data_IF_948858337612
#
_entry.id   IF_948858337612
#
_cell.length_a   1.000
_cell.length_b   1.000
_cell.length_c   1.000
_cell.angle_alpha   90.00
_cell.angle_beta   90.00
_cell.angle_gamma   90.00
#
_symmetry.space_group_name_H-M   'P 1'
#
loop_
_entity.id
_entity.type
_entity.pdbx_description
1 polymer ?
#
# COMPACT_ATOMS: atom_id res chain seq x y z
N UNK A 1 -25.29 -69.14 38.67
CA UNK A 1 -26.01 -67.90 38.88
C UNK A 1 -25.70 -66.62 40.45
N UNK A 2 -25.38 -65.23 39.64
CA UNK A 2 -24.98 -64.17 40.44
C UNK A 2 -23.64 -64.42 40.92
N UNK A 3 -22.32 -63.87 40.19
CA UNK A 3 -21.99 -62.59 40.14
C UNK A 3 -21.48 -61.66 41.76
N UNK A 4 -20.58 -61.47 41.25
CA UNK A 4 -20.12 -59.78 42.30
C UNK A 4 -18.49 -59.83 43.01
N UNK A 5 -17.72 -59.40 43.44
CA UNK A 5 -17.00 -57.83 42.54
C UNK A 5 -15.50 -58.19 42.77
N UNK A 6 -14.88 -58.07 41.68
CA UNK A 6 -13.50 -57.45 41.81
C UNK A 6 -13.30 -56.28 41.79
N UNK A 7 -12.86 -55.69 42.75
CA UNK A 7 -12.84 -54.17 43.14
C UNK A 7 -11.24 -54.14 42.62
N UNK A 8 -11.22 -53.39 41.17
CA UNK A 8 -10.07 -53.15 40.54
C UNK A 8 -9.70 -51.75 40.89
N UNK A 9 -8.25 -51.06 41.72
CA UNK A 9 -8.19 -49.99 41.31
C UNK A 9 -8.27 -49.21 40.03
N UNK A 10 -8.59 -48.02 40.13
CA UNK A 10 -8.75 -47.19 39.04
C UNK A 10 -7.67 -46.13 39.65
N UNK A 11 -6.54 -45.83 39.31
CA UNK A 11 -6.05 -44.47 39.33
C UNK A 11 -5.67 -44.11 37.75
N UNK A 12 -6.32 -42.82 38.07
CA UNK A 12 -6.18 -42.73 36.27
C UNK A 12 -5.12 -41.52 36.54
N UNK A 13 -4.13 -41.57 36.29
CA UNK A 13 -2.86 -40.92 35.75
C UNK A 13 -3.34 -39.92 34.72
N UNK A 14 -3.69 -38.44 35.07
CA UNK A 14 -3.66 -37.32 33.75
C UNK A 14 -1.91 -37.90 33.23
N UNK A 15 -1.65 -37.89 32.39
CA UNK A 15 -0.16 -37.99 31.62
C UNK A 15 -0.66 -36.71 30.73
N UNK A 16 -0.22 -35.79 31.55
CA UNK A 16 0.20 -34.52 30.49
C UNK A 16 0.92 -34.40 29.59
N UNK A 17 0.81 -34.06 28.09
CA UNK A 17 1.88 -34.67 27.10
C UNK A 17 1.73 -33.38 26.77
N UNK A 18 3.21 -32.85 27.41
CA UNK A 18 3.74 -31.27 26.39
C UNK A 18 2.71 -30.95 24.96
N UNK A 19 2.57 -30.02 24.80
CA UNK A 19 2.02 -29.53 23.45
C UNK A 19 3.58 -29.07 22.76
N UNK A 20 3.87 -29.87 22.44
CA UNK A 20 5.23 -29.76 21.42
C UNK A 20 4.84 -28.98 20.17
N UNK A 21 4.66 -27.40 20.37
CA UNK A 21 4.48 -26.89 19.04
C UNK A 21 5.66 -27.48 18.07
N UNK A 22 5.40 -28.25 17.15
CA UNK A 22 5.89 -28.46 15.94
C UNK A 22 6.21 -27.28 15.05
N UNK A 23 7.45 -27.18 14.42
CA UNK A 23 7.83 -25.85 13.87
C UNK A 23 6.80 -26.24 12.31
N UNK A 24 6.11 -25.41 12.18
CA UNK A 24 5.58 -25.00 10.99
C UNK A 24 6.73 -25.01 9.70
N UNK A 25 6.77 -26.44 9.16
CA UNK A 25 7.33 -26.71 7.91
C UNK A 25 5.90 -26.80 7.37
N UNK A 26 5.80 -25.54 6.85
CA UNK A 26 3.99 -25.47 5.72
C UNK A 26 4.82 -25.53 4.51
N UNK A 27 4.45 -26.55 3.79
CA UNK A 27 4.15 -26.76 2.73
C UNK A 27 4.13 -25.53 1.94
N UNK A 28 4.64 -25.24 0.62
CA UNK A 28 4.78 -23.57 0.47
C UNK A 28 2.97 -23.52 -0.03
N UNK A 29 2.68 -22.08 -0.50
CA UNK A 29 1.08 -22.15 -0.63
C UNK A 29 1.03 -22.19 -2.25
N UNK A 30 0.01 -22.62 -3.08
CA UNK A 30 -0.06 -23.20 -3.80
C UNK A 30 0.26 -22.25 -5.00
N UNK A 31 1.07 -22.96 -5.44
CA UNK A 31 1.92 -21.26 -7.00
C UNK A 31 3.05 -20.82 -6.42
N UNK A 32 3.58 -21.50 -5.11
CA UNK A 32 5.20 -20.72 -4.61
C UNK A 32 5.90 -21.58 -4.37
N UNK A 33 7.13 -21.29 -4.08
CA UNK A 33 8.16 -22.19 -3.80
C UNK A 33 8.91 -21.66 -2.86
N UNK A 34 9.67 -22.58 -1.56
CA UNK A 34 10.03 -22.30 0.00
C UNK A 34 11.10 -21.31 -0.80
N UNK A 35 11.28 -20.28 0.07
CA UNK A 35 12.38 -20.00 0.23
C UNK A 35 13.65 -20.03 0.41
N UNK A 36 14.38 -20.41 0.08
CA UNK A 36 15.84 -20.88 0.24
C UNK A 36 16.94 -19.90 0.51
N UNK A 37 16.37 -18.43 0.19
CA UNK A 37 17.50 -17.63 0.35
C UNK A 37 18.20 -17.74 1.38
N UNK A 38 19.48 -18.18 2.24
CA UNK A 38 20.35 -17.46 3.13
C UNK A 38 21.06 -16.67 3.45
N UNK A 39 21.06 -15.81 4.57
CA UNK A 39 21.61 -15.11 4.97
C UNK A 39 21.15 -13.50 5.65
N UNK A 40 21.82 -11.99 5.10
CA UNK A 40 20.57 -10.95 5.14
C UNK A 40 20.12 -10.79 3.98
N UNK A 41 18.99 -11.24 4.05
CA UNK A 41 17.95 -11.07 2.82
C UNK A 41 17.67 -9.63 2.79
N UNK A 42 17.28 -8.76 3.36
CA UNK A 42 17.09 -7.62 3.14
C UNK A 42 18.55 -6.95 2.62
N UNK A 43 19.51 -7.02 3.31
CA UNK A 43 20.75 -6.58 2.45
C UNK A 43 20.59 -6.92 1.17
N UNK A 44 20.56 -8.22 0.29
CA UNK A 44 20.22 -8.99 -0.67
C UNK A 44 19.69 -8.03 -1.24
N UNK A 45 18.06 -7.86 -0.92
CA UNK A 45 17.42 -7.18 -1.22
C UNK A 45 17.77 -5.45 -1.82
N UNK A 46 17.79 -4.73 -0.64
CA UNK A 46 18.47 -3.50 -1.18
C UNK A 46 19.61 -3.29 -2.32
N UNK A 47 20.37 -4.56 -2.12
CA UNK A 47 21.46 -4.62 -3.15
C UNK A 47 21.21 -4.60 -4.43
N UNK A 48 20.08 -5.64 -4.53
CA UNK A 48 19.01 -5.51 -5.86
C UNK A 48 18.81 -4.56 -6.50
N UNK A 49 18.07 -3.81 -5.22
CA UNK A 49 17.33 -2.83 -6.01
C UNK A 49 17.83 -1.36 -6.07
N UNK A 50 18.91 -1.59 -5.55
CA UNK A 50 20.04 -0.31 -5.62
C UNK A 50 20.27 -0.84 -7.61
N UNK A 51 21.35 -2.03 -7.79
CA UNK A 51 21.59 -2.47 -8.79
C UNK A 51 20.54 -1.77 -10.04
N UNK A 52 19.25 -2.56 -9.57
CA UNK A 52 18.38 -2.09 -10.78
C UNK A 52 17.79 -0.67 -11.22
N UNK A 53 17.73 0.23 -9.97
CA UNK A 53 17.45 1.40 -10.10
C UNK A 53 18.38 2.10 -10.77
N UNK A 54 20.00 2.15 -10.34
CA UNK A 54 20.90 2.73 -11.12
C UNK A 54 20.78 2.53 -12.52
N UNK A 55 20.55 0.78 -13.37
CA UNK A 55 20.32 0.61 -14.76
C UNK A 55 19.36 1.70 -15.42
N UNK A 56 18.58 1.62 -14.37
CA UNK A 56 17.02 2.10 -14.78
C UNK A 56 17.53 3.60 -14.87
N UNK A 57 17.88 4.60 -14.37
CA UNK A 57 18.13 5.99 -14.22
C UNK A 57 19.40 6.48 -15.76
N UNK A 58 20.40 5.34 -15.81
CA UNK A 58 21.21 5.38 -17.20
C UNK A 58 20.12 5.07 -18.13
N UNK A 59 19.89 4.03 -18.21
CA UNK A 59 18.57 3.75 -19.46
C UNK A 59 18.08 4.84 -19.18
N UNK A 60 17.06 5.77 -18.51
CA UNK A 60 15.70 7.26 -18.99
C UNK A 60 16.68 8.07 -19.49
N UNK A 61 18.09 8.43 -20.01
CA UNK A 61 18.60 9.54 -20.33
C UNK A 61 17.87 9.19 -22.04
N UNK A 62 18.42 7.95 -22.75
CA UNK A 62 18.41 8.03 -23.80
C UNK A 62 16.62 7.39 -23.97
N UNK A 63 16.13 7.35 -23.14
CA UNK A 63 14.10 6.75 -23.35
C UNK A 63 13.77 8.18 -23.05
N UNK A 64 13.96 9.17 -22.21
CA UNK A 64 14.07 10.62 -22.51
C UNK A 64 13.89 11.11 -23.89
N UNK A 65 14.89 11.40 -24.21
CA UNK A 65 15.04 11.47 -25.44
C UNK A 65 15.10 11.13 -27.20
N UNK A 66 13.96 9.91 -26.39
CA UNK A 66 13.34 9.69 -27.56
C UNK A 66 12.41 9.71 -27.54
N UNK A 67 11.70 10.05 -26.32
CA UNK A 67 10.04 10.31 -25.81
C UNK A 67 9.56 12.27 -25.69
N UNK A 68 10.70 13.01 -25.76
CA UNK A 68 11.05 14.21 -24.80
C UNK A 68 11.20 15.11 -26.46
N UNK A 69 10.50 15.63 -26.98
CA UNK A 69 11.27 16.32 -28.59
C UNK A 69 10.42 17.37 -28.33
N UNK A 70 10.83 18.86 -27.75
CA UNK A 70 9.89 19.53 -27.56
C UNK A 70 10.59 20.93 -28.72
N UNK A 71 9.25 20.94 -29.05
CA UNK A 71 9.47 21.90 -30.58
C UNK A 71 9.10 23.35 -29.88
N UNK A 72 10.54 23.90 -30.21
CA UNK A 72 10.73 25.24 -29.75
C UNK A 72 10.66 26.48 -31.23
N UNK A 73 9.93 26.14 -31.63
CA UNK A 73 9.74 27.27 -32.77
C UNK A 73 9.08 28.19 -32.52
N UNK A 74 7.46 27.99 -31.73
CA UNK A 74 6.98 29.00 -30.93
C UNK A 74 6.11 28.11 -30.08
N UNK A 75 5.47 29.09 -29.47
CA UNK A 75 5.01 28.47 -28.18
C UNK A 75 3.60 27.26 -28.91
N UNK A 76 2.47 27.76 -29.50
CA UNK A 76 1.93 26.62 -29.63
C UNK A 76 2.37 25.55 -30.37
N UNK A 77 3.62 25.50 -31.07
CA UNK A 77 4.19 24.47 -31.50
C UNK A 77 5.13 23.46 -30.26
N UNK A 78 5.22 24.12 -29.10
CA UNK A 78 5.78 23.75 -28.07
C UNK A 78 4.42 22.73 -27.19
N UNK A 79 3.57 23.82 -27.15
CA UNK A 79 2.40 23.25 -26.21
C UNK A 79 1.70 21.86 -27.27
N UNK A 80 1.86 22.14 -28.53
CA UNK A 80 1.52 20.72 -29.36
C UNK A 80 2.74 19.19 -29.65
N UNK A 81 3.75 19.80 -29.52
CA UNK A 81 4.76 18.66 -29.06
C UNK A 81 4.74 17.92 -28.52
N UNK A 82 3.80 18.06 -26.94
CA UNK A 82 4.02 17.87 -25.03
C UNK A 82 2.66 17.24 -25.36
N UNK A 83 1.96 17.29 -26.02
CA UNK A 83 0.06 17.14 -25.61
C UNK A 83 0.58 15.61 -25.59
N UNK A 84 1.24 14.46 -26.23
CA UNK A 84 1.01 13.06 -25.63
C UNK A 84 1.56 12.99 -24.66
N UNK A 85 2.51 13.28 -24.30
CA UNK A 85 3.19 13.02 -22.65
C UNK A 85 2.43 13.67 -21.84
N UNK A 86 2.15 14.61 -21.81
CA UNK A 86 0.93 15.23 -20.72
C UNK A 86 -0.13 14.26 -20.44
N UNK A 87 -0.55 14.06 -21.69
CA UNK A 87 -1.93 12.96 -21.72
C UNK A 87 -1.36 11.96 -20.87
N UNK A 88 -0.37 11.73 -21.56
CA UNK A 88 -0.01 10.29 -20.50
C UNK A 88 0.53 10.23 -19.24
N UNK A 89 0.74 11.83 -18.50
CA UNK A 89 0.95 11.99 -17.11
C UNK A 89 -0.14 12.35 -16.86
N UNK A 90 -1.34 12.51 -17.07
CA UNK A 90 -2.50 12.95 -16.46
C UNK A 90 -3.32 11.03 -16.35
N UNK A 91 -2.98 10.18 -17.44
CA UNK A 91 -3.38 8.97 -17.33
C UNK A 91 -2.32 8.19 -16.05
N UNK A 92 -1.33 8.42 -15.54
CA UNK A 92 -0.39 7.86 -14.31
C UNK A 92 -0.72 8.66 -12.99
N UNK A 93 -1.60 9.88 -13.59
CA UNK A 93 -1.55 10.80 -12.07
C UNK A 93 -3.26 10.68 -11.65
N UNK A 94 -3.65 9.57 -12.50
CA UNK A 94 -5.27 10.04 -12.23
C UNK A 94 -6.19 10.67 -12.88
N UNK A 95 -5.33 12.04 -13.38
CA UNK A 95 -6.40 12.72 -13.36
C UNK A 95 -7.12 13.07 -14.94
N UNK A 96 -7.74 12.38 -14.82
CA UNK A 96 -8.56 11.76 -16.33
C UNK A 96 -9.66 12.52 -16.64
N UNK A 97 -10.43 12.68 -15.34
CA UNK A 97 -11.23 13.54 -15.47
C UNK A 97 -11.59 14.48 -15.08
N UNK A 98 -12.80 15.25 -15.74
CA UNK A 98 -13.21 16.70 -15.68
C UNK A 98 -13.33 16.87 -14.13
N UNK A 99 -12.54 17.98 -13.56
CA UNK A 99 -12.83 18.59 -12.48
C UNK A 99 -13.94 19.20 -12.16
N UNK A 100 -15.07 18.67 -11.09
CA UNK A 100 -16.15 19.32 -11.02
C UNK A 100 -15.94 20.61 -10.46
N UNK A 101 -16.60 21.34 -11.46
CA UNK A 101 -16.77 22.71 -10.77
C UNK A 101 -16.36 23.80 -9.33
N UNK A 102 -15.56 24.39 -9.56
CA UNK A 102 -15.26 25.19 -8.28
C UNK A 102 -15.39 26.68 -8.04
N UNK A 103 -16.50 27.09 -7.76
CA UNK A 103 -16.42 28.82 -8.04
C UNK A 103 -14.92 29.79 -7.30
N UNK A 104 -15.31 29.17 -5.46
CA UNK A 104 -14.62 29.59 -4.66
C UNK A 104 -14.17 29.48 -3.40
N UNK A 105 -13.47 28.98 -2.72
CA UNK A 105 -13.21 28.71 -0.99
C UNK A 105 -14.13 29.99 -0.59
N UNK A 106 -15.03 29.49 0.16
CA UNK A 106 -15.77 30.08 1.39
C UNK A 106 -15.68 30.74 2.58
N UNK A 107 -15.40 31.85 2.62
CA UNK A 107 -14.59 32.35 3.92
C UNK A 107 -15.59 32.16 5.25
N UNK A 108 -15.56 31.09 6.29
CA UNK A 108 -16.71 30.43 7.25
C UNK A 108 -16.05 30.86 8.38
N UNK A 109 -14.79 31.18 8.69
CA UNK A 109 -14.49 32.23 9.75
C UNK A 109 -13.20 32.75 9.58
N UNK A 110 -12.79 33.41 10.61
CA UNK A 110 -11.19 34.15 10.87
C UNK A 110 -11.16 33.87 12.24
N UNK A 111 -10.05 34.61 12.59
CA UNK A 111 -9.42 34.70 14.10
C UNK A 111 -10.39 35.34 14.67
N UNK A 112 -11.12 36.36 14.47
CA UNK A 112 -12.18 37.36 15.05
C UNK A 112 -13.67 36.70 15.54
N UNK A 113 -13.87 36.11 14.22
CA UNK A 113 -15.05 35.55 13.84
C UNK A 113 -15.32 34.23 13.76
N UNK A 114 -16.24 33.37 14.86
CA UNK A 114 -16.42 31.87 14.79
C UNK A 114 -17.19 31.54 13.83
N UNK A 115 -16.89 30.28 12.91
CA UNK A 115 -18.15 29.75 12.15
C UNK A 115 -19.47 29.40 12.70
N UNK A 116 -19.90 30.11 13.88
CA UNK A 116 -21.16 29.60 14.77
C UNK A 116 -22.32 29.79 13.79
N UNK A 117 -22.99 28.46 13.28
CA UNK A 117 -23.97 28.74 12.22
C UNK A 117 -25.53 28.47 13.10
N UNK A 118 -24.96 27.99 14.46
CA UNK A 118 -26.73 28.05 15.17
C UNK A 118 -26.12 27.45 16.26
N UNK A 119 -27.25 27.90 17.32
CA UNK A 119 -26.71 27.18 19.02
C UNK A 119 -28.37 26.67 19.44
N UNK A 120 -28.32 25.53 20.41
CA UNK A 120 -29.37 25.16 21.27
C UNK A 120 -28.97 24.96 22.50
N UNK A 121 -30.08 23.87 23.24
CA UNK A 121 -30.07 23.77 24.85
C UNK A 121 -28.89 23.13 24.94
N UNK A 122 -27.56 23.21 25.28
CA UNK A 122 -26.71 22.17 25.32
C UNK A 122 -25.84 22.26 24.08
N UNK A 123 -25.79 22.66 23.00
CA UNK A 123 -24.91 22.36 22.30
C UNK A 123 -24.69 23.66 20.72
N UNK A 124 -23.55 23.61 20.28
CA UNK A 124 -23.25 24.91 19.02
C UNK A 124 -22.91 24.45 17.93
N UNK A 125 -23.35 25.09 16.63
CA UNK A 125 -23.14 24.13 15.75
C UNK A 125 -22.18 25.05 14.72
N UNK A 126 -20.92 24.45 14.60
CA UNK A 126 -20.29 24.97 13.41
C UNK A 126 -20.37 24.90 11.88
N UNK A 127 -20.34 25.71 11.22
CA UNK A 127 -19.79 25.04 9.21
C UNK A 127 -18.70 24.78 9.36
#
# INVERSE_FOLDING_TARGET
MGRLVCAFCLLSGIVSAPLSAAPLNGLPLAGTEALTMEGDIAAQLVAGVDRFLLRKIDASIDDRAQRWQPDLSSPAAYEASLAPQRNRLAEILGVRDARLPFDAPALVATTDRAALVGEGDGYRVFA
#
